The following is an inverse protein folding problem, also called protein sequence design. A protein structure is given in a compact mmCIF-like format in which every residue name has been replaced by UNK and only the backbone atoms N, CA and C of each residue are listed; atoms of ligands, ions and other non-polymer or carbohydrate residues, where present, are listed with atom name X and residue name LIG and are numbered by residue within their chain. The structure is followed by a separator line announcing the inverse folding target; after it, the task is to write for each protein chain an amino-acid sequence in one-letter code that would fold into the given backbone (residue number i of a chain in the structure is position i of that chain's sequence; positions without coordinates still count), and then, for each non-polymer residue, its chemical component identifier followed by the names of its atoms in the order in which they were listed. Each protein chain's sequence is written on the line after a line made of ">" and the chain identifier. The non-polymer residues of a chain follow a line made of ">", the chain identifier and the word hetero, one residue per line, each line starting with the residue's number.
data_IF_670849306654
#
_entry.id   IF_670849306654
#
_cell.length_a   1.000
_cell.length_b   1.000
_cell.length_c   1.000
_cell.angle_alpha   90.00
_cell.angle_beta   90.00
_cell.angle_gamma   90.00
#
_symmetry.space_group_name_H-M   'P 1'
#
loop_
_entity.id
_entity.type
_entity.pdbx_description
1 polymer ?
#
# COMPACT_ATOMS: atom_id res chain seq x y z
N UNK A 1 -34.79 2.97 -7.26
CA UNK A 1 -33.88 1.85 -6.17
C UNK A 1 -32.62 2.80 -6.19
N UNK A 2 -32.02 2.95 -4.74
CA UNK A 2 -30.85 3.59 -4.81
C UNK A 2 -29.66 2.73 -5.25
N UNK A 3 -28.87 2.59 -5.80
CA UNK A 3 -27.80 1.31 -6.01
C UNK A 3 -26.66 1.55 -4.82
N UNK A 4 -26.47 0.32 -4.80
CA UNK A 4 -25.83 -0.37 -3.58
C UNK A 4 -24.36 0.67 -3.65
N UNK A 5 -23.49 0.66 -2.44
CA UNK A 5 -22.45 0.92 -2.68
C UNK A 5 -21.68 0.29 -2.24
N UNK A 6 -21.69 -1.31 -1.43
CA UNK A 6 -20.45 -2.58 -1.88
C UNK A 6 -22.15 -3.80 -2.17
N UNK A 7 -21.58 -4.53 -3.05
CA UNK A 7 -22.36 -5.69 -3.30
C UNK A 7 -21.23 -6.79 -3.32
N UNK A 8 -21.63 -7.58 -2.79
CA UNK A 8 -20.99 -8.87 -2.86
C UNK A 8 -22.07 -10.01 -3.76
N UNK A 9 -21.65 -10.85 -4.70
CA UNK A 9 -22.70 -11.20 -5.25
C UNK A 9 -21.65 -13.24 -5.82
N UNK A 10 -22.32 -13.76 -4.77
CA UNK A 10 -22.12 -15.13 -4.74
C UNK A 10 -20.89 -15.17 -4.54
N UNK A 11 -19.94 -14.94 -4.06
CA UNK A 11 -18.50 -14.98 -3.70
C UNK A 11 -18.71 -15.91 -3.17
N UNK A 12 -17.55 -17.00 -3.37
CA UNK A 12 -16.89 -18.42 -2.77
C UNK A 12 -14.57 -17.51 -2.46
N UNK A 13 -14.66 -17.62 -1.51
CA UNK A 13 -12.89 -17.56 -1.23
C UNK A 13 -12.90 -18.67 -0.11
N UNK A 14 -11.32 -18.96 -0.85
CA UNK A 14 -10.88 -19.88 0.10
C UNK A 14 -9.43 -19.66 0.04
N UNK A 15 -9.09 -19.67 2.09
CA UNK A 15 -8.10 -19.94 2.59
C UNK A 15 -7.12 -20.88 2.86
N UNK A 16 -6.02 -21.36 2.49
CA UNK A 16 -4.91 -22.53 2.22
C UNK A 16 -5.81 -23.47 1.71
N UNK A 17 -6.48 -24.53 2.19
CA UNK A 17 -7.05 -25.75 1.86
C UNK A 17 -8.91 -25.55 2.00
N UNK A 18 -8.76 -24.52 2.85
CA UNK A 18 -10.60 -24.55 3.59
C UNK A 18 -11.35 -23.65 2.71
N UNK A 19 -12.48 -23.42 2.36
CA UNK A 19 -13.59 -22.66 1.71
C UNK A 19 -13.86 -22.07 2.94
N UNK A 20 -13.92 -20.66 2.98
CA UNK A 20 -14.10 -19.89 4.35
C UNK A 20 -15.52 -19.29 3.59
N UNK A 21 -15.55 -18.78 2.30
CA UNK A 21 -17.34 -18.22 2.31
C UNK A 21 -17.40 -19.18 1.09
N UNK A 22 -18.35 -19.48 0.99
CA UNK A 22 -19.07 -20.21 -0.40
C UNK A 22 -20.22 -20.05 -0.90
N UNK A 23 -20.57 -19.08 -2.01
CA UNK A 23 -21.63 -18.26 -2.52
C UNK A 23 -22.32 -17.14 -1.41
N UNK A 24 -21.78 -16.38 -0.56
CA UNK A 24 -21.75 -15.14 0.09
C UNK A 24 -22.30 -14.52 -0.21
N UNK A 25 -23.42 -13.47 -0.14
CA UNK A 25 -23.89 -12.35 -0.72
C UNK A 25 -24.10 -11.59 0.01
N UNK A 26 -23.77 -10.63 0.00
CA UNK A 26 -24.02 -9.25 1.02
C UNK A 26 -24.37 -7.82 -0.11
N UNK A 27 -25.08 -6.93 0.14
CA UNK A 27 -25.50 -5.62 -0.14
C UNK A 27 -25.18 -4.87 1.08
N UNK A 28 -24.79 -3.58 0.86
CA UNK A 28 -24.49 -2.45 1.63
C UNK A 28 -24.95 -1.13 0.60
N UNK A 29 -26.26 -0.82 1.44
CA UNK A 29 -26.69 1.02 0.86
C UNK A 29 -26.11 1.94 1.02
N UNK A 30 -26.14 3.28 0.63
CA UNK A 30 -26.32 4.56 1.06
C UNK A 30 -26.61 4.25 2.51
N UNK A 31 -26.35 5.64 3.64
CA UNK A 31 -26.51 5.42 4.75
C UNK A 31 -27.14 4.45 5.58
N UNK A 32 -26.25 3.12 5.33
CA UNK A 32 -26.40 1.44 5.81
C UNK A 32 -25.01 1.05 6.75
N UNK A 33 -25.32 0.75 8.08
CA UNK A 33 -24.16 0.34 8.79
C UNK A 33 -24.64 -1.15 9.12
N UNK A 34 -23.76 -2.17 8.31
CA UNK A 34 -24.08 -3.23 8.57
C UNK A 34 -22.45 -3.66 9.62
N UNK A 35 -23.05 -4.72 10.47
CA UNK A 35 -22.58 -5.53 11.83
C UNK A 35 -22.29 -6.89 11.17
N UNK A 36 -21.01 -7.48 11.17
CA UNK A 36 -20.69 -8.88 10.61
C UNK A 36 -20.42 -9.50 12.48
N UNK A 37 -21.22 -9.87 12.83
CA UNK A 37 -21.04 -10.72 14.33
C UNK A 37 -21.05 -12.56 13.92
N UNK A 38 -20.30 -12.97 15.44
CA UNK A 38 -20.53 -14.50 15.15
C UNK A 38 -19.39 -15.01 15.35
N UNK A 39 -18.76 -16.15 15.63
CA UNK A 39 -17.68 -16.53 16.34
C UNK A 39 -16.36 -16.44 15.64
N UNK A 40 -15.23 -16.50 16.70
CA UNK A 40 -13.91 -16.15 15.99
C UNK A 40 -13.72 -17.28 14.53
N UNK A 41 -13.22 -16.56 13.83
CA UNK A 41 -12.90 -17.56 12.43
C UNK A 41 -14.14 -18.10 11.62
N UNK A 42 -15.39 -17.32 12.01
CA UNK A 42 -16.11 -17.81 11.69
C UNK A 42 -16.56 -16.88 9.77
N UNK A 43 -15.31 -16.13 9.66
CA UNK A 43 -14.80 -15.41 8.55
C UNK A 43 -15.29 -13.81 8.60
N UNK A 44 -15.30 -13.26 8.88
CA UNK A 44 -15.92 -11.50 9.33
C UNK A 44 -14.72 -10.97 8.32
N UNK A 45 -12.98 -11.40 8.97
CA UNK A 45 -12.20 -10.89 8.56
C UNK A 45 -12.36 -10.85 6.89
N UNK A 46 -12.52 -12.19 6.57
CA UNK A 46 -12.15 -12.74 5.08
C UNK A 46 -13.35 -11.77 4.26
N UNK A 47 -14.76 -11.69 4.67
CA UNK A 47 -15.55 -10.69 4.51
C UNK A 47 -15.00 -9.14 3.63
N UNK A 48 -14.37 -8.76 5.06
CA UNK A 48 -13.72 -7.05 4.40
C UNK A 48 -12.46 -7.60 3.86
N UNK A 49 -11.67 -7.95 4.02
CA UNK A 49 -10.63 -8.39 2.91
C UNK A 49 -10.87 -8.71 1.71
N UNK A 50 -11.86 -9.45 1.21
CA UNK A 50 -12.78 -9.88 0.16
C UNK A 50 -13.33 -8.63 -0.57
N UNK A 51 -14.07 -7.83 0.39
CA UNK A 51 -14.96 -6.70 0.15
C UNK A 51 -13.62 -5.38 -0.33
N UNK A 52 -12.55 -5.62 0.20
CA UNK A 52 -11.13 -4.75 0.11
C UNK A 52 -10.54 -4.99 -1.44
N UNK A 53 -10.82 -6.16 -1.92
CA UNK A 53 -10.31 -6.87 -3.11
C UNK A 53 -9.05 -7.16 -2.48
N UNK A 54 -8.25 -7.59 -1.08
CA UNK A 54 -7.29 -8.12 -0.77
C UNK A 54 -7.25 -9.96 -0.97
N UNK A 55 -8.36 -10.76 -1.39
CA UNK A 55 -8.60 -12.11 -1.28
C UNK A 55 -8.37 -12.34 -3.30
N UNK A 56 -7.96 -13.53 -3.69
CA UNK A 56 -8.61 -13.91 -4.62
C UNK A 56 -10.06 -14.26 -4.75
N UNK A 57 -10.69 -14.77 -5.77
CA UNK A 57 -12.36 -15.03 -5.78
C UNK A 57 -11.96 -16.24 -6.50
N UNK A 58 -12.57 -17.77 -5.97
CA UNK A 58 -13.21 -18.60 -6.70
C UNK A 58 -14.46 -18.63 -7.92
N UNK A 59 -15.18 -17.85 -7.11
CA UNK A 59 -16.42 -17.15 -7.89
C UNK A 59 -17.16 -16.34 -7.50
N UNK A 60 -18.33 -15.89 -8.19
CA UNK A 60 -18.84 -14.38 -7.73
C UNK A 60 -18.33 -12.91 -8.34
N UNK A 61 -18.74 -11.81 -7.65
CA UNK A 61 -18.25 -10.41 -8.15
C UNK A 61 -18.28 -10.13 -7.03
N UNK A 62 -17.01 -9.18 -6.89
CA UNK A 62 -17.50 -7.64 -5.91
C UNK A 62 -17.90 -6.21 -6.65
N UNK A 63 -18.18 -5.64 -6.43
CA UNK A 63 -18.84 -4.46 -6.62
C UNK A 63 -18.99 -3.18 -5.74
N UNK A 64 -18.28 -2.34 -6.19
CA UNK A 64 -18.10 -0.90 -5.58
C UNK A 64 -19.07 0.17 -6.44
N UNK A 65 -20.10 0.88 -5.59
CA UNK A 65 -20.72 2.09 -6.65
C UNK A 65 -21.50 1.28 -8.34
N UNK A 66 -22.17 0.19 -7.92
CA UNK A 66 -22.33 -0.65 -9.61
C UNK A 66 -21.16 -0.88 -10.11
N UNK A 67 -20.22 -0.74 -10.33
CA UNK A 67 -18.83 -0.98 -10.70
C UNK A 67 -18.15 -2.21 -10.10
N UNK A 68 -17.86 -3.53 -11.15
CA UNK A 68 -17.13 -4.78 -10.15
C UNK A 68 -15.55 -4.17 -10.83
N UNK A 69 -14.96 -4.50 -9.38
CA UNK A 69 -13.75 -4.12 -8.81
C UNK A 69 -12.62 -5.73 -9.08
N UNK A 70 -13.45 -6.46 -8.77
CA UNK A 70 -13.20 -7.71 -8.92
C UNK A 70 -13.95 -8.85 -9.15
N UNK A 71 -13.66 -10.28 -9.97
CA UNK A 71 -14.30 -11.54 -10.16
C UNK A 71 -13.83 -12.41 -10.07
N UNK A 72 -14.15 -13.55 -9.91
CA UNK A 72 -13.37 -15.29 -10.12
C UNK A 72 -12.42 -15.30 -11.26
N UNK A 73 -13.13 -14.06 -12.18
CA UNK A 73 -12.63 -14.25 -13.86
C UNK A 73 -11.14 -13.93 -13.60
N UNK A 74 -11.14 -13.15 -12.49
CA UNK A 74 -9.48 -12.33 -12.65
C UNK A 74 -9.46 -10.86 -12.75
N UNK A 75 -10.85 -10.62 -12.87
CA UNK A 75 -10.77 -9.40 -13.27
C UNK A 75 -10.45 -8.20 -11.87
N UNK A 76 -9.63 -7.04 -12.53
CA UNK A 76 -9.69 -6.56 -11.06
C UNK A 76 -9.23 -4.45 -11.51
N UNK A 77 -10.17 -3.96 -11.46
CA UNK A 77 -10.36 -2.73 -11.55
C UNK A 77 -9.91 -1.88 -10.23
N UNK A 78 -9.17 -0.50 -10.46
CA UNK A 78 -9.24 0.41 -9.07
C UNK A 78 -11.25 0.63 -9.02
N UNK A 79 -11.52 0.89 -7.31
CA UNK A 79 -12.76 1.63 -7.36
C UNK A 79 -12.68 2.87 -7.87
N UNK A 80 -13.73 3.23 -8.21
CA UNK A 80 -14.13 4.36 -8.50
C UNK A 80 -13.81 5.90 -7.62
N UNK A 81 -14.10 5.44 -6.26
CA UNK A 81 -14.17 6.27 -5.47
C UNK A 81 -12.93 5.87 -4.18
N UNK A 82 -12.36 6.38 -3.38
CA UNK A 82 -11.88 5.89 -1.90
C UNK A 82 -12.72 5.69 -1.64
N UNK A 83 -11.98 4.75 -0.73
CA UNK A 83 -12.80 4.08 0.46
C UNK A 83 -12.22 3.94 1.97
N UNK A 84 -12.63 3.96 3.05
CA UNK A 84 -12.31 3.57 4.33
C UNK A 84 -11.97 2.06 4.53
N UNK A 85 -10.78 1.85 4.78
CA UNK A 85 -10.38 0.75 5.25
C UNK A 85 -9.70 0.59 6.48
N UNK A 86 -10.22 -0.37 7.67
CA UNK A 86 -8.69 -0.58 8.63
C UNK A 86 -9.12 -2.21 8.81
N UNK A 87 -7.84 -2.73 8.74
CA UNK A 87 -7.61 -4.21 8.56
C UNK A 87 -7.37 -4.42 10.02
N UNK A 88 -7.67 -5.74 10.41
CA UNK A 88 -6.82 -6.68 12.01
C UNK A 88 -5.98 -6.35 12.00
N UNK A 89 -4.68 -6.00 11.26
CA UNK A 89 -3.02 -6.18 11.37
C UNK A 89 -2.65 -4.73 11.15
N UNK A 90 -3.88 -3.90 11.34
CA UNK A 90 -3.61 -2.27 10.94
C UNK A 90 -3.15 -2.09 9.72
N UNK A 91 -1.80 -2.51 9.21
CA UNK A 91 -1.65 -2.45 8.13
C UNK A 91 -0.87 -0.94 7.69
N UNK A 92 -0.20 -0.17 8.47
CA UNK A 92 0.34 1.14 8.73
C UNK A 92 1.67 0.78 8.53
N UNK A 93 2.60 2.25 8.22
CA UNK A 93 3.97 2.19 7.58
C UNK A 93 5.04 2.59 8.42
N UNK A 94 5.63 1.92 9.39
CA UNK A 94 6.42 2.25 10.72
C UNK A 94 7.26 3.21 10.70
N UNK A 95 7.95 3.62 9.61
CA UNK A 95 8.46 4.62 9.42
C UNK A 95 7.41 5.81 9.13
N UNK A 96 6.63 6.24 9.00
CA UNK A 96 5.81 7.55 8.93
C UNK A 96 5.57 8.09 10.38
N UNK A 97 6.02 9.48 10.49
CA UNK A 97 4.70 9.68 11.31
C UNK A 97 3.19 9.72 11.57
N UNK A 98 2.82 9.85 12.33
CA UNK A 98 1.26 9.96 12.68
C UNK A 98 0.31 10.72 11.57
N UNK A 99 0.73 12.05 11.39
CA UNK A 99 0.67 13.23 10.54
C UNK A 99 0.64 12.67 9.23
N UNK A 100 1.36 12.53 9.11
CA UNK A 100 2.16 11.83 7.39
C UNK A 100 1.35 10.63 7.30
N UNK A 101 0.80 9.77 7.82
CA UNK A 101 0.32 8.99 7.23
C UNK A 101 -1.44 9.38 7.15
N UNK A 102 -2.16 10.33 8.44
CA UNK A 102 -3.06 10.76 8.05
C UNK A 102 -3.07 11.25 6.81
N UNK A 103 -2.38 12.49 6.70
CA UNK A 103 -2.51 13.54 5.48
C UNK A 103 -2.36 12.68 4.10
N UNK A 104 -1.37 11.42 4.10
CA UNK A 104 -1.62 10.72 2.94
C UNK A 104 -3.07 10.05 2.39
N UNK A 105 -3.36 9.95 3.20
CA UNK A 105 -5.04 9.07 3.30
C UNK A 105 -5.62 10.18 2.92
N UNK A 106 -5.91 11.47 3.33
CA UNK A 106 -6.72 12.59 2.70
C UNK A 106 -6.05 13.01 1.78
N UNK A 107 -5.00 13.05 1.17
CA UNK A 107 -4.10 12.99 -0.03
C UNK A 107 -5.13 12.41 -1.22
N UNK A 108 -4.85 11.36 -0.56
CA UNK A 108 -5.62 10.01 -1.27
C UNK A 108 -7.09 10.32 -1.88
N UNK A 109 -7.74 10.84 -0.89
CA UNK A 109 -9.41 11.54 -1.43
C UNK A 109 -9.49 12.60 -1.97
N UNK A 110 -7.92 13.22 -2.50
CA UNK A 110 -7.83 14.62 -3.28
C UNK A 110 -8.42 15.55 -2.51
N UNK A 111 -8.56 15.62 -1.13
CA UNK A 111 -8.74 16.53 -0.20
C UNK A 111 -7.89 17.12 0.63
N UNK A 112 -8.27 18.31 1.26
CA UNK A 112 -7.08 18.57 2.77
C UNK A 112 -8.27 18.82 3.37
N UNK A 113 -7.70 18.95 4.73
CA UNK A 113 -8.47 18.65 5.74
C UNK A 113 -7.55 18.89 7.12
N UNK A 114 -8.54 19.72 8.48
CA UNK A 114 -7.23 20.10 9.37
C UNK A 114 -7.85 18.57 10.15
N UNK A 115 -6.93 17.20 10.03
CA UNK A 115 -6.78 16.42 11.37
C UNK A 115 -6.78 16.49 12.76
N UNK A 116 -6.17 18.03 13.19
CA UNK A 116 -5.50 18.15 14.33
C UNK A 116 -6.74 17.84 15.37
N UNK A 117 -8.01 18.11 15.41
CA UNK A 117 -9.13 17.68 16.27
C UNK A 117 -9.38 16.76 16.63
N UNK A 118 -9.32 16.08 15.40
CA UNK A 118 -9.40 14.27 15.30
C UNK A 118 -8.43 13.70 16.06
N UNK A 119 -7.24 13.94 15.87
CA UNK A 119 -6.50 13.47 16.39
C UNK A 119 -6.14 13.41 18.25
N UNK A 120 -6.71 14.83 18.38
CA UNK A 120 -6.80 15.49 19.93
C UNK A 120 -7.65 14.78 20.20
N UNK A 121 -8.87 14.65 19.66
CA UNK A 121 -10.18 13.51 20.52
C UNK A 121 -9.81 12.15 20.75
N UNK A 122 -8.90 11.35 20.45
CA UNK A 122 -8.52 10.00 20.24
C UNK A 122 -6.94 10.20 21.58
N UNK A 123 -7.08 11.42 22.35
CA UNK A 123 -5.93 11.54 23.06
C UNK A 123 -4.25 11.55 22.39
N UNK A 124 -4.12 11.71 21.46
CA UNK A 124 -2.64 10.89 20.88
C UNK A 124 -1.98 12.50 19.67
N UNK A 125 -2.87 14.01 19.74
CA UNK A 125 -2.02 14.71 19.77
C UNK A 125 -0.91 15.16 19.62
N UNK A 126 -0.55 15.18 21.11
CA UNK A 126 1.01 15.37 21.27
C UNK A 126 1.93 14.42 20.46
N UNK A 127 1.39 13.49 20.24
CA UNK A 127 2.99 12.36 19.08
C UNK A 127 2.24 12.74 17.80
N UNK A 128 1.62 13.68 17.07
CA UNK A 128 1.34 13.33 15.62
C UNK A 128 2.55 13.65 15.09
N UNK A 129 3.58 13.84 15.46
CA UNK A 129 5.38 13.73 14.83
C UNK A 129 5.76 12.51 15.26
N UNK A 130 5.38 11.46 15.78
CA UNK A 130 6.36 10.45 16.56
C UNK A 130 6.06 9.49 14.90
N UNK A 131 7.10 8.92 14.96
CA UNK A 131 7.02 7.57 13.88
C UNK A 131 6.17 6.48 14.57
N UNK A 132 5.36 5.83 14.13
CA UNK A 132 4.11 4.52 14.09
C UNK A 132 4.62 3.49 14.51
N UNK A 133 6.53 3.57 14.30
CA UNK A 133 6.76 2.35 14.60
C UNK A 133 7.14 2.43 16.74
N UNK A 134 7.52 3.98 17.07
CA UNK A 134 7.56 4.46 18.71
C UNK A 134 5.71 3.84 19.51
N UNK A 135 5.09 3.83 18.81
CA UNK A 135 3.74 3.30 19.51
C UNK A 135 3.21 2.80 19.83
N UNK A 136 2.34 2.42 20.89
CA UNK A 136 1.96 1.62 21.21
C UNK A 136 0.94 0.54 20.86
N UNK A 137 0.56 -0.32 20.52
CA UNK A 137 -0.67 -1.03 19.68
C UNK A 137 -1.87 -0.45 19.93
N UNK A 138 -2.45 -0.10 21.34
CA UNK A 138 -3.81 0.84 21.02
C UNK A 138 -3.51 2.12 20.03
N UNK A 139 -2.28 3.09 20.40
CA UNK A 139 -1.91 3.96 19.46
C UNK A 139 -2.10 3.73 18.04
N UNK A 140 -1.58 2.55 17.67
CA UNK A 140 -1.39 2.33 16.29
C UNK A 140 -2.83 1.92 16.00
N UNK A 141 -3.59 1.34 16.93
CA UNK A 141 -5.36 1.19 16.14
C UNK A 141 -5.57 2.44 16.30
N UNK A 142 -5.63 3.45 17.31
CA UNK A 142 -6.00 4.49 16.93
C UNK A 142 -5.74 5.57 15.66
N UNK A 143 -4.40 5.33 15.38
CA UNK A 143 -3.93 5.83 13.86
C UNK A 143 -4.83 5.26 12.81
N UNK A 144 -4.64 3.84 12.55
CA UNK A 144 -5.63 2.68 11.80
C UNK A 144 -7.31 2.83 11.28
N UNK A 145 -7.41 3.24 12.64
CA UNK A 145 -9.15 3.40 13.09
C UNK A 145 -9.50 4.76 12.04
N UNK A 146 -8.76 6.24 12.25
CA UNK A 146 -8.63 7.13 11.92
C UNK A 146 -8.42 7.31 10.85
N UNK A 147 -7.14 6.47 9.91
CA UNK A 147 -7.06 6.11 8.50
C UNK A 147 -8.13 5.59 7.80
N UNK A 148 -9.39 4.99 8.57
CA UNK A 148 -10.16 3.77 8.02
C UNK A 148 -11.69 5.46 8.02
N UNK A 149 -11.75 5.95 8.76
CA UNK A 149 -12.78 7.25 9.11
C UNK A 149 -12.41 8.03 8.14
N UNK A 150 -11.55 8.67 7.51
CA UNK A 150 -11.16 9.94 6.47
C UNK A 150 -11.84 9.46 5.27
N UNK A 151 -11.66 8.68 4.60
CA UNK A 151 -12.76 9.07 3.38
C UNK A 151 -14.38 9.27 3.79
N UNK A 152 -14.99 8.88 4.69
CA UNK A 152 -15.72 9.58 5.36
C UNK A 152 -16.18 10.98 5.75
N UNK A 153 -15.25 11.28 6.46
CA UNK A 153 -15.10 12.52 7.25
C UNK A 153 -14.56 13.78 6.24
N UNK A 154 -14.02 13.61 4.86
CA UNK A 154 -13.64 14.47 4.00
C UNK A 154 -14.49 14.32 3.00
N UNK A 155 -15.35 13.74 2.76
CA UNK A 155 -16.04 13.38 1.73
C UNK A 155 -17.80 13.99 1.63
N UNK A 156 -18.31 14.85 1.62
CA UNK A 156 -19.98 14.82 1.04
C UNK A 156 -20.56 13.15 0.63
N UNK A 157 -19.79 13.12 -0.38
CA UNK A 157 -21.06 12.01 -1.14
C UNK A 157 -20.29 10.53 -0.44
N UNK A 158 -21.41 10.19 -0.36
CA UNK A 158 -21.47 8.25 0.27
C UNK A 158 -19.75 8.03 -0.60
N UNK A 159 -19.90 6.78 0.57
CA UNK A 159 -17.85 6.67 0.64
C UNK A 159 -18.64 4.86 1.55
N UNK A 160 -17.68 3.76 0.68
CA UNK A 160 -17.77 3.07 1.60
C UNK A 160 -16.27 2.74 3.08
N UNK A 161 -17.15 2.43 3.68
CA UNK A 161 -15.83 2.17 5.23
C UNK A 161 -16.02 0.67 5.76
N UNK A 162 -14.96 -0.05 5.44
CA UNK A 162 -14.48 -1.46 6.22
C UNK A 162 -14.21 -1.03 7.25
N UNK A 163 -14.28 -1.45 8.41
CA UNK A 163 -13.96 -2.35 9.36
C UNK A 163 -13.47 -3.50 10.19
N UNK A 164 -12.25 -3.44 10.25
CA UNK A 164 -12.38 -4.87 10.77
C UNK A 164 -11.42 -5.26 12.50
N UNK A 165 -12.53 -5.51 13.18
CA UNK A 165 -12.60 -5.22 14.86
C UNK A 165 -11.95 -3.83 15.24
N UNK A 166 -12.56 -2.48 14.89
CA UNK A 166 -12.01 -1.62 14.93
C UNK A 166 -11.78 -1.17 16.34
N UNK A 167 -12.42 -1.40 17.44
CA UNK A 167 -12.58 -1.91 18.72
C UNK A 167 -11.36 -2.30 19.34
N UNK A 168 -10.66 -3.20 18.48
CA UNK A 168 -9.59 -3.96 19.56
C UNK A 168 -8.80 -3.36 19.74
N UNK A 169 -7.90 -3.12 20.98
CA UNK A 169 -6.77 -2.27 21.39
C UNK A 169 -7.68 -1.00 21.83
N UNK A 170 -8.48 -0.35 21.60
CA UNK A 170 -8.92 0.91 22.41
C UNK A 170 -9.41 0.77 23.46
N UNK A 171 -8.58 1.88 24.20
CA UNK A 171 -9.87 2.50 25.32
C UNK A 171 -10.90 3.17 25.24
N UNK A 172 -11.90 2.76 26.30
CA UNK A 172 -13.18 2.53 26.75
C UNK A 172 -13.87 4.22 25.86
N UNK A 173 -13.23 5.28 26.19
CA UNK A 173 -12.98 6.69 25.04
C UNK A 173 -13.09 6.60 24.34
N UNK A 174 -12.10 6.24 23.53
CA UNK A 174 -11.63 5.92 22.13
C UNK A 174 -13.05 5.29 21.36
N UNK A 175 -13.43 4.31 22.08
CA UNK A 175 -15.17 3.35 21.91
C UNK A 175 -15.80 4.35 21.12
N UNK A 176 -15.91 5.03 22.63
CA UNK A 176 -17.28 5.99 22.50
C UNK A 176 -17.29 6.81 21.52
N UNK A 177 -15.84 7.23 20.90
CA UNK A 177 -15.62 8.36 20.04
C UNK A 177 -15.69 7.70 18.68
N UNK A 178 -15.62 6.23 18.70
CA UNK A 178 -15.82 6.00 17.59
C UNK A 178 -17.32 5.58 17.08
N UNK A 179 -17.91 5.06 18.33
CA UNK A 179 -19.16 4.97 18.29
C UNK A 179 -19.74 6.13 17.48
N UNK A 180 -19.85 6.98 17.72
CA UNK A 180 -20.12 8.52 17.82
C UNK A 180 -19.64 8.68 16.07
N UNK A 181 -18.41 8.48 15.87
CA UNK A 181 -18.27 8.75 14.34
C UNK A 181 -19.02 8.28 13.58
N UNK A 182 -18.95 7.04 13.75
CA UNK A 182 -19.86 5.37 13.00
C UNK A 182 -21.35 6.32 12.62
N UNK A 183 -21.62 6.98 13.53
CA UNK A 183 -23.34 6.99 13.72
C UNK A 183 -23.48 8.09 12.83
N UNK A 184 -22.57 9.39 13.05
CA UNK A 184 -22.29 11.01 11.92
C UNK A 184 -21.97 10.15 10.84
N UNK A 185 -21.65 10.01 10.20
CA UNK A 185 -20.69 9.43 8.93
C UNK A 185 -21.81 8.44 8.37
N UNK A 186 -22.58 7.53 8.97
CA UNK A 186 -23.83 6.66 9.04
C UNK A 186 -25.22 7.80 8.08
N UNK A 187 -25.04 8.35 9.14
CA UNK A 187 -26.19 9.49 8.77
C UNK A 187 -25.89 10.98 7.83
N UNK A 188 -24.71 10.84 7.26
CA UNK A 188 -24.32 11.78 6.59
C UNK A 188 -24.32 10.93 5.05
N UNK A 189 -24.70 9.57 5.16
CA UNK A 189 -24.88 8.55 4.24
C UNK A 189 -24.12 8.05 3.71
N UNK A 190 -22.91 7.74 4.34
CA UNK A 190 -21.64 6.49 3.72
C UNK A 190 -22.37 4.93 4.37
N UNK A 191 -21.62 4.44 3.09
CA UNK A 191 -22.02 2.98 3.80
C UNK A 191 -20.97 1.86 4.54
N UNK A 192 -21.03 1.28 5.54
CA UNK A 192 -20.59 1.36 6.37
C UNK A 192 -20.43 -0.18 7.01
N UNK A 193 -19.50 -1.07 6.79
CA UNK A 193 -19.44 -2.37 7.00
C UNK A 193 -18.53 -2.88 8.16
N UNK A 194 -18.56 -3.48 9.40
CA UNK A 194 -17.25 -3.51 10.75
C UNK A 194 -17.54 -5.11 10.77
N UNK A 195 -17.03 -5.65 10.96
CA UNK A 195 -16.13 -6.75 11.59
C UNK A 195 -16.16 -6.21 13.45
N UNK A 196 -17.34 -6.79 14.03
CA UNK A 196 -16.68 -7.04 15.82
C UNK A 196 -17.49 -7.35 16.52
N UNK A 197 -17.49 -8.24 17.93
CA UNK A 197 -18.11 -8.47 18.79
C UNK A 197 -18.78 -7.46 19.94
N UNK A 198 -18.32 -6.39 19.83
CA UNK A 198 -17.92 -5.30 20.90
C UNK A 198 -19.89 -4.81 20.38
N UNK A 199 -20.94 -5.06 21.79
CA UNK A 199 -22.02 -4.54 21.86
C UNK A 199 -22.03 -2.88 21.71
N UNK A 200 -21.44 -1.92 21.76
CA UNK A 200 -21.66 -0.25 21.39
C UNK A 200 -21.70 -0.67 19.79
N UNK A 201 -21.01 -1.43 19.35
CA UNK A 201 -20.49 -1.18 17.68
C UNK A 201 -21.87 -2.17 16.92
N UNK A 202 -22.31 -2.94 17.41
CA UNK A 202 -23.63 -3.71 17.34
C UNK A 202 -24.71 -2.90 17.41
N UNK A 203 -25.03 -1.75 18.59
CA UNK A 203 -25.93 -0.73 18.73
C UNK A 203 -25.80 0.25 17.49
N UNK A 204 -24.70 0.35 16.95
CA UNK A 204 -24.52 1.34 15.69
C UNK A 204 -25.18 0.78 14.36
N UNK A 205 -25.40 -0.44 14.36
CA UNK A 205 -26.02 -1.25 13.43
C UNK A 205 -27.33 -0.26 13.01
N UNK A 206 -27.10 -1.13 11.55
CA UNK A 206 -28.78 -0.87 10.78
C UNK A 206 -29.26 -2.13 10.28
N UNK A 207 -28.26 -3.07 10.31
CA UNK A 207 -28.42 -4.27 10.13
C UNK A 207 -27.14 -5.43 10.70
N UNK A 208 -27.52 -6.27 11.79
CA UNK A 208 -26.81 -7.25 11.77
C UNK A 208 -26.61 -8.06 11.28
N UNK A 209 -25.86 -8.82 11.20
CA UNK A 209 -25.51 -10.24 10.12
C UNK A 209 -24.33 -11.06 10.85
N UNK A 210 -25.29 -11.85 11.19
CA UNK A 210 -23.92 -13.30 11.82
C UNK A 210 -23.37 -14.65 10.39
N UNK A 211 -23.63 -13.70 9.02
CA UNK A 211 -23.39 -14.66 7.97
C UNK A 211 -24.15 -15.64 7.33
N UNK A 212 -25.18 -16.28 7.89
CA UNK A 212 -26.73 -17.14 7.99
C UNK A 212 -27.91 -16.08 7.59
N UNK A 213 -27.99 -15.18 8.95
CA UNK A 213 -29.63 -13.99 8.72
C UNK A 213 -28.87 -12.55 9.27
N UNK A 214 -29.98 -11.99 8.93
CA UNK A 214 -29.52 -10.65 8.83
C UNK A 214 -31.12 -10.00 9.70
N UNK A 215 -30.52 -9.38 11.03
CA UNK A 215 -31.56 -8.54 11.75
C UNK A 215 -31.63 -6.92 11.61
N UNK A 216 -32.60 -6.29 11.12
CA UNK A 216 -32.55 -5.19 11.29
C UNK A 216 -32.81 -4.55 12.40
N UNK A 217 -32.31 -3.00 12.40
CA UNK A 217 -32.59 -2.22 13.66
C UNK A 217 -32.73 -0.88 13.27
N UNK A 218 -33.39 0.14 14.13
CA UNK A 218 -33.19 1.44 14.00
C UNK A 218 -32.51 2.13 15.02
N UNK A 219 -31.46 2.14 15.17
CA UNK A 219 -30.52 2.95 16.05
C UNK A 219 -31.13 4.67 16.18
N UNK A 220 -31.46 5.35 17.26
CA UNK A 220 -31.23 6.53 17.51
C UNK A 220 -30.08 7.41 17.68
N UNK A 221 -30.10 7.84 16.77
CA UNK A 221 -29.06 9.08 16.95
C UNK A 221 -29.28 9.77 15.60
N UNK A 222 -29.26 11.12 16.02
CA UNK A 222 -29.55 12.18 14.85
C UNK A 222 -28.54 13.01 14.81
N UNK A 223 -26.88 13.32 15.07
CA UNK A 223 -26.15 14.09 14.68
C UNK A 223 -25.72 13.39 13.14
N UNK A 224 -25.10 14.61 12.82
CA UNK A 224 -24.14 14.46 11.04
C UNK A 224 -23.15 15.00 11.28
N UNK A 225 -22.75 14.32 10.50
CA UNK A 225 -20.85 14.50 10.30
C UNK A 225 -20.64 15.87 9.39
N UNK A 226 -20.13 17.19 9.78
CA UNK A 226 -19.55 18.07 8.76
C UNK A 226 -18.60 17.92 8.73
N UNK A 227 -18.40 17.99 6.80
CA UNK A 227 -17.27 18.27 5.85
C UNK A 227 -16.68 19.14 5.66
N UNK A 228 -15.89 19.64 6.40
CA UNK A 228 -15.01 20.96 6.12
C UNK A 228 -13.50 20.35 5.63
N UNK A 229 -13.99 19.94 4.62
CA UNK A 229 -13.09 20.01 3.70
C UNK A 229 -12.32 20.34 2.45
N UNK A 230 -11.61 20.73 1.79
CA UNK A 230 -11.19 20.91 0.47
C UNK A 230 -11.02 20.64 -0.78
N UNK A 231 -11.33 21.02 -1.57
CA UNK A 231 -10.53 20.24 -2.88
C UNK A 231 -9.23 20.26 -3.53
N UNK A 232 -8.43 19.69 -3.33
CA UNK A 232 -6.91 19.53 -3.95
C UNK A 232 -6.62 18.44 -4.79
N UNK A 233 -6.47 18.93 -5.87
CA UNK A 233 -5.32 18.09 -6.94
C UNK A 233 -4.15 17.71 -6.35
N UNK A 234 -3.99 16.26 -6.29
CA UNK A 234 -2.51 15.92 -6.05
C UNK A 234 -2.06 15.44 -7.29
N UNK A 235 -0.90 16.10 -7.72
CA UNK A 235 -0.07 15.55 -9.34
C UNK A 235 0.97 14.36 -8.28
N UNK A 236 0.86 13.07 -9.06
CA UNK A 236 2.36 12.41 -8.77
C UNK A 236 2.76 11.82 -7.30
N UNK A 237 1.00 11.79 -6.71
CA UNK A 237 1.26 11.71 -5.25
C UNK A 237 1.75 10.56 -4.68
N UNK A 238 1.44 9.36 -5.21
CA UNK A 238 2.39 8.19 -4.93
C UNK A 238 3.62 8.29 -5.12
N UNK A 239 4.24 8.80 -6.25
CA UNK A 239 5.78 9.26 -6.74
C UNK A 239 6.75 10.46 -5.08
N UNK A 240 5.43 11.00 -4.90
CA UNK A 240 6.08 12.18 -4.03
C UNK A 240 6.31 11.32 -2.11
N UNK A 241 5.12 10.32 -2.19
CA UNK A 241 5.25 9.54 -1.20
C UNK A 241 6.26 8.64 -0.68
N UNK A 242 6.57 7.61 -1.88
CA UNK A 242 7.93 7.10 -2.32
C UNK A 242 9.15 7.68 -1.73
N UNK A 243 9.15 9.33 -2.76
CA UNK A 243 10.00 9.56 -2.61
C UNK A 243 10.44 10.05 -1.27
N UNK A 244 9.64 10.60 -0.51
CA UNK A 244 9.75 11.46 1.10
C UNK A 244 9.67 10.01 2.17
N UNK A 245 9.52 8.77 1.65
CA UNK A 245 9.40 7.49 2.56
C UNK A 245 10.94 7.38 2.53
N UNK A 246 11.65 7.21 0.82
CA UNK A 246 12.70 6.99 0.58
C UNK A 246 14.11 7.62 1.58
N UNK A 247 14.14 9.16 1.50
CA UNK A 247 14.36 10.41 2.02
C UNK A 247 14.63 10.23 3.60
N UNK A 248 13.55 10.33 4.10
CA UNK A 248 12.87 10.04 5.66
C UNK A 248 13.83 8.49 6.21
N UNK A 249 14.07 7.73 5.49
CA UNK A 249 14.43 6.21 5.80
C UNK A 249 15.86 6.36 5.51
N UNK A 250 15.92 6.88 4.82
CA UNK A 250 17.48 6.45 3.39
C UNK A 250 17.83 5.30 2.88
N UNK A 251 16.61 4.43 2.93
CA UNK A 251 16.27 2.51 2.67
C UNK A 251 17.22 2.56 1.32
N UNK A 252 17.35 3.48 0.17
CA UNK A 252 17.78 3.26 -0.71
C UNK A 252 19.35 3.10 -0.43
N UNK A 253 19.89 3.92 0.25
CA UNK A 253 21.75 4.63 0.67
C UNK A 253 21.58 2.76 0.92
N UNK A 254 21.11 2.56 2.13
CA UNK A 254 21.40 1.42 2.92
C UNK A 254 21.40 0.16 1.94
N UNK A 255 20.44 -0.24 1.09
CA UNK A 255 19.99 -1.33 0.15
C UNK A 255 20.61 -1.11 -1.52
N UNK A 256 20.81 -0.53 -1.61
CA UNK A 256 20.65 -0.60 -3.51
C UNK A 256 22.56 0.64 -3.40
N UNK A 257 22.34 1.38 -2.87
CA UNK A 257 24.05 2.24 -2.71
C UNK A 257 25.02 1.13 -1.93
N UNK A 258 24.53 0.57 -1.13
CA UNK A 258 25.85 -0.39 -0.35
C UNK A 258 25.54 -1.63 -1.42
N UNK A 259 25.23 -2.22 -2.18
CA UNK A 259 25.05 -3.16 -3.35
C UNK A 259 26.11 -3.01 -4.06
N UNK A 260 25.87 -1.89 -4.65
CA UNK A 260 26.63 -1.12 -6.21
C UNK A 260 28.65 -0.89 -5.48
N UNK A 261 28.31 -0.11 -4.25
CA UNK A 261 29.36 0.00 -3.21
C UNK A 261 30.62 -1.21 -3.07
N UNK A 262 29.84 -2.54 -2.72
CA UNK A 262 30.17 -3.84 -2.79
C UNK A 262 30.72 -4.32 -3.76
N UNK A 263 29.57 -4.09 -5.31
CA UNK A 263 30.25 -4.57 -6.40
C UNK A 263 31.08 -3.56 -6.73
N UNK A 264 31.54 -2.48 -6.49
CA UNK A 264 32.16 -1.73 -7.19
C UNK A 264 33.93 -2.00 -6.32
N UNK A 265 33.80 -2.09 -5.44
CA UNK A 265 34.93 -2.54 -4.30
C UNK A 265 35.27 -3.58 -4.91
N UNK A 266 34.49 -4.80 -5.02
CA UNK A 266 34.88 -5.88 -5.35
C UNK A 266 35.50 -6.08 -6.72
N UNK A 267 34.98 -5.49 -7.54
CA UNK A 267 35.55 -5.38 -9.35
C UNK A 267 37.17 -4.59 -8.90
N UNK A 268 37.45 -3.73 -8.05
CA UNK A 268 39.00 -3.01 -7.74
C UNK A 268 39.89 -3.71 -7.33
N UNK A 269 39.07 -4.94 -6.34
CA UNK A 269 40.11 -5.86 -5.76
C UNK A 269 40.83 -6.92 -6.58
N UNK A 270 40.21 -7.02 -7.78
CA UNK A 270 40.30 -8.07 -8.68
C UNK A 270 40.77 -7.74 -9.98
N UNK A 271 40.86 -6.44 -10.19
CA UNK A 271 41.49 -5.83 -11.57
C UNK A 271 41.99 -4.53 -11.39
N UNK A 272 43.31 -4.44 -11.62
CA UNK A 272 43.68 -3.19 -11.64
C UNK A 272 43.04 -2.59 -12.97
N UNK A 273 42.23 -1.46 -13.30
CA UNK A 273 42.05 -0.76 -14.17
C UNK A 273 43.02 -0.49 -15.45
N UNK A 274 44.19 -0.16 -14.51
CA UNK A 274 45.32 0.34 -15.62
C UNK A 274 45.64 -0.26 -16.64
N UNK A 275 45.58 -2.03 -16.12
CA UNK A 275 46.23 -3.10 -16.87
C UNK A 275 45.61 -3.33 -17.59
N UNK A 276 44.12 -3.09 -18.05
CA UNK A 276 43.16 -3.35 -18.91
C UNK A 276 42.48 -2.47 -20.04
N UNK A 277 43.34 -1.49 -20.06
CA UNK A 277 43.49 -0.62 -20.96
C UNK A 277 42.81 -1.19 -22.31
N UNK A 278 43.34 -2.01 -23.03
CA UNK A 278 43.10 -2.17 -24.22
C UNK A 278 41.89 -3.83 -24.57
N UNK A 279 41.04 -3.38 -23.51
CA UNK A 279 39.76 -4.17 -23.30
C UNK A 279 38.50 -3.33 -22.89
N UNK A 280 38.29 -2.67 -23.79
CA UNK A 280 36.74 -1.57 -23.70
C UNK A 280 35.63 -2.18 -23.28
N UNK A 281 35.01 -3.63 -23.57
CA UNK A 281 33.79 -3.81 -23.36
C UNK A 281 34.50 -4.47 -21.97
N UNK A 282 35.46 -5.34 -21.48
CA UNK A 282 35.49 -4.96 -19.68
C UNK A 282 35.77 -4.16 -18.94
N UNK A 283 36.31 -3.29 -19.34
CA UNK A 283 36.11 -1.86 -18.59
C UNK A 283 34.65 -0.88 -18.62
N UNK A 284 34.14 -1.25 -19.96
CA UNK A 284 32.33 -1.01 -20.07
C UNK A 284 31.67 -1.24 -18.94
N UNK A 285 31.61 -2.77 -18.50
CA UNK A 285 31.42 -4.06 -18.04
C UNK A 285 31.32 -3.61 -16.67
N UNK A 286 32.38 -3.08 -16.10
CA UNK A 286 32.80 -2.65 -14.70
C UNK A 286 32.88 -1.58 -14.32
N UNK A 287 31.79 -0.38 -15.57
CA UNK A 287 31.77 0.66 -15.20
C UNK A 287 30.45 0.35 -14.97
N UNK A 288 28.97 -0.34 -15.67
CA UNK A 288 27.92 -0.11 -15.59
C UNK A 288 27.37 -1.26 -14.84
N UNK A 289 28.37 -2.46 -14.03
CA UNK A 289 28.31 -3.56 -12.78
C UNK A 289 27.32 -3.06 -11.85
N UNK A 290 27.96 -1.87 -11.21
CA UNK A 290 27.35 -0.54 -9.68
C UNK A 290 25.97 -0.55 -9.96
N UNK A 291 25.77 0.11 -11.72
CA UNK A 291 24.99 0.60 -11.83
C UNK A 291 23.26 -0.83 -11.88
N UNK A 292 23.48 -1.76 -12.74
CA UNK A 292 22.60 -2.70 -12.98
C UNK A 292 22.91 -3.74 -11.62
N UNK A 293 23.60 -3.47 -10.37
CA UNK A 293 23.61 -4.51 -9.43
C UNK A 293 22.66 -3.46 -8.27
N UNK A 294 22.77 -2.39 -8.19
CA UNK A 294 22.09 -1.61 -7.82
C UNK A 294 20.02 -1.74 -8.33
N UNK A 295 20.26 -1.86 -9.44
CA UNK A 295 18.66 -2.00 -9.66
C UNK A 295 18.35 -3.73 -9.71
N UNK A 296 19.23 -4.25 -9.96
CA UNK A 296 19.02 -5.33 -9.00
C UNK A 296 18.44 -5.87 -7.69
N UNK A 297 18.49 -5.03 -6.46
CA UNK A 297 18.36 -4.81 -5.65
C UNK A 297 16.92 -4.47 -5.69
N UNK A 298 16.11 -3.82 -6.09
CA UNK A 298 14.50 -3.63 -6.70
C UNK A 298 14.34 -1.97 -6.06
N UNK A 299 13.22 -1.90 -5.72
CA UNK A 299 12.73 -0.64 -5.77
C UNK A 299 12.66 -0.61 -3.83
N UNK A 300 13.26 0.22 -3.47
CA UNK A 300 13.73 0.20 -1.74
C UNK A 300 12.21 0.77 -1.01
N UNK A 301 11.70 1.44 -1.56
CA UNK A 301 10.51 1.55 -1.19
C UNK A 301 9.27 0.56 -0.97
N UNK A 302 8.97 -0.57 -1.87
CA UNK A 302 8.40 -1.41 -1.70
C UNK A 302 9.11 -2.56 -0.47
N UNK A 303 9.76 -2.73 -0.13
CA UNK A 303 10.39 -3.08 0.87
C UNK A 303 9.54 -2.58 2.20
N UNK A 304 9.70 -1.62 2.42
CA UNK A 304 8.66 -0.75 3.48
C UNK A 304 7.88 -1.17 3.72
N UNK A 305 7.02 -0.95 2.69
CA UNK A 305 5.28 -1.08 2.43
C UNK A 305 5.05 -2.55 2.64
N UNK A 306 6.21 -3.70 2.42
CA UNK A 306 5.87 -5.11 2.99
C UNK A 306 6.13 -5.16 4.24
N UNK A 307 6.37 -4.34 4.74
CA UNK A 307 6.53 -4.64 6.51
C UNK A 307 5.03 -4.08 7.20
N UNK A 308 4.70 -4.99 8.47
CA UNK A 308 3.53 -4.86 9.34
C UNK A 308 2.51 -4.95 7.88
N UNK A 309 2.55 -5.88 6.87
CA UNK A 309 1.43 -5.71 5.48
C UNK A 309 0.96 -4.34 5.07
N UNK A 310 1.44 -3.05 5.02
CA UNK A 310 1.69 -1.95 4.91
C UNK A 310 0.97 -1.89 3.15
N UNK A 311 1.62 -2.35 2.73
CA UNK A 311 1.81 -3.05 0.75
C UNK A 311 -0.58 -3.18 0.60
N UNK A 312 -1.18 -4.11 1.62
CA UNK A 312 -2.11 -4.73 1.43
C UNK A 312 -2.93 -3.56 1.55
N UNK A 313 -2.59 -2.30 2.14
CA UNK A 313 -3.74 -1.45 2.54
C UNK A 313 -3.73 -0.53 1.25
N UNK A 314 -2.35 -0.06 0.66
CA UNK A 314 -2.56 0.40 -0.83
C UNK A 314 -2.83 0.11 -1.66
N UNK A 315 -2.77 -1.43 -2.05
CA UNK A 315 -3.15 -2.17 -2.71
C UNK A 315 -4.56 -2.23 -2.45
N UNK A 316 -5.08 -2.28 -2.11
CA UNK A 316 -7.05 -1.96 -1.27
C UNK A 316 -7.32 -1.36 -2.42
N UNK A 317 -7.03 0.54 -1.89
CA UNK A 317 -7.39 1.60 -2.36
C UNK A 317 -6.81 1.40 -4.26
N UNK A 318 -5.61 0.75 -4.52
CA UNK A 318 -5.36 0.68 -5.82
C UNK A 318 -4.27 0.25 -6.60
N UNK A 319 -4.46 -0.59 -7.60
CA UNK A 319 -3.12 -1.07 -7.95
C UNK A 319 -2.20 -0.68 -7.80
N UNK A 320 -1.89 0.45 -7.88
CA UNK A 320 -0.16 1.27 -8.05
C UNK A 320 -0.64 1.08 -6.70
N UNK A 321 1.10 0.78 -5.82
CA UNK A 321 1.77 1.41 -4.90
C UNK A 321 2.77 2.54 -4.84
N UNK A 322 3.13 3.64 -3.81
CA UNK A 322 4.15 4.20 -3.87
C UNK A 322 5.43 3.53 -4.15
N UNK A 323 6.11 4.23 -4.76
CA UNK A 323 7.52 3.76 -5.82
C UNK A 323 8.44 5.08 -5.35
N UNK A 324 10.03 5.11 -5.57
CA UNK A 324 10.85 5.76 -5.59
C UNK A 324 12.11 5.60 -7.13
N UNK A 325 10.66 5.54 -8.53
CA UNK A 325 11.74 5.39 -9.30
C UNK A 325 12.43 6.43 -9.87
N UNK A 326 12.16 7.91 -9.51
CA UNK A 326 12.81 8.99 -9.67
C UNK A 326 14.12 9.30 -9.20
N UNK A 327 14.12 8.14 -7.85
CA UNK A 327 15.70 8.34 -7.12
C UNK A 327 16.29 7.38 -7.38
N UNK A 328 15.91 5.79 -8.19
CA UNK A 328 16.66 5.11 -8.86
C UNK A 328 17.29 5.04 -10.22
N UNK A 329 16.50 6.61 -11.18
CA UNK A 329 17.20 6.80 -12.05
C UNK A 329 18.64 8.18 -11.30
N UNK A 330 18.24 8.61 -10.14
CA UNK A 330 19.46 9.78 -10.04
C UNK A 330 20.53 8.79 -9.36
N UNK A 331 19.92 8.03 -8.23
CA UNK A 331 21.56 7.00 -7.42
C UNK A 331 22.01 6.14 -8.90
N UNK A 332 21.67 6.18 -9.91
CA UNK A 332 21.98 5.25 -11.70
C UNK A 332 22.81 6.17 -12.12
N UNK A 333 22.65 7.19 -12.14
CA UNK A 333 23.45 8.83 -12.77
C UNK A 333 24.69 8.72 -11.84
N UNK A 334 24.64 8.88 -10.56
CA UNK A 334 25.65 9.52 -10.06
C UNK A 334 26.58 7.82 -9.31
N UNK A 335 26.31 6.89 -9.57
CA UNK A 335 26.90 5.63 -9.11
C UNK A 335 27.86 5.57 -10.50
N UNK A 336 26.45 5.56 -11.89
CA UNK A 336 27.63 5.15 -13.08
C UNK A 336 29.06 6.32 -13.12
N UNK A 337 28.46 7.49 -12.78
CA UNK A 337 29.33 8.78 -12.64
C UNK A 337 30.73 8.47 -12.00
N UNK A 338 30.77 8.05 -10.95
CA UNK A 338 31.44 7.47 -9.79
C UNK A 338 32.42 6.43 -10.62
N UNK A 339 31.72 5.76 -10.89
CA UNK A 339 32.39 3.57 -11.56
C UNK A 339 33.16 4.27 -12.54
N UNK A 340 32.42 5.55 -13.32
CA UNK A 340 33.11 5.79 -14.87
C UNK A 340 34.73 6.56 -14.47
N UNK A 341 34.73 7.35 -13.39
CA UNK A 341 36.00 7.97 -12.81
C UNK A 341 36.64 7.12 -12.61
N UNK A 342 36.23 5.83 -11.85
CA UNK A 342 37.04 4.97 -11.24
C UNK A 342 38.14 4.17 -12.34
N UNK A 343 36.67 3.86 -13.58
CA UNK A 343 37.64 2.59 -14.47
C UNK A 343 38.08 3.48 -15.66
N UNK A 344 38.02 4.64 -16.16
CA UNK A 344 38.34 5.07 -17.34
C UNK A 344 38.42 6.18 -16.99
N UNK A 345 38.80 6.97 -16.46
CA UNK A 345 39.26 7.86 -15.86
C UNK A 345 38.68 9.32 -16.85
N UNK A 346 37.59 8.96 -17.29
CA UNK A 346 36.91 10.09 -18.17
C UNK A 346 35.78 10.31 -18.15
N UNK A 347 34.63 11.11 -18.45
CA UNK A 347 33.27 11.33 -18.16
C UNK A 347 33.04 11.33 -19.71
N UNK A 348 31.75 11.12 -19.87
CA UNK A 348 30.69 10.84 -21.02
C UNK A 348 29.16 10.65 -20.57
N UNK A 349 28.34 11.82 -20.95
CA UNK A 349 27.30 11.61 -20.23
C UNK A 349 26.63 10.31 -21.14
N UNK A 350 26.70 10.03 -21.52
CA UNK A 350 25.97 9.26 -22.46
C UNK A 350 26.34 7.71 -22.00
N UNK A 351 27.35 7.44 -21.19
CA UNK A 351 27.54 6.08 -20.61
C UNK A 351 26.58 6.51 -19.09
N UNK A 352 27.14 7.75 -18.43
CA UNK A 352 25.86 8.12 -17.61
C UNK A 352 24.28 7.98 -17.72
N UNK A 353 23.78 8.55 -18.59
CA UNK A 353 23.03 8.46 -18.88
C UNK A 353 22.54 7.20 -19.01
N UNK A 354 22.93 6.03 -19.73
CA UNK A 354 22.85 4.24 -19.99
C UNK A 354 22.34 3.91 -18.44
N UNK A 355 23.51 4.59 -17.95
CA UNK A 355 23.55 3.74 -16.07
C UNK A 355 22.41 4.12 -15.31
N UNK A 356 22.19 5.21 -15.30
CA UNK A 356 20.32 5.58 -15.20
C UNK A 356 19.45 4.95 -15.85
N UNK A 357 19.24 4.96 -16.97
CA UNK A 357 18.35 3.57 -17.60
C UNK A 357 18.48 2.53 -17.04
N UNK A 358 20.03 1.88 -16.82
CA UNK A 358 19.82 0.21 -16.86
C UNK A 358 19.58 0.23 -15.09
N UNK A 359 19.67 1.17 -14.53
CA UNK A 359 18.85 1.26 -12.74
C UNK A 359 17.29 1.52 -12.85
N UNK A 360 16.55 2.24 -13.48
CA UNK A 360 15.21 2.08 -13.81
C UNK A 360 14.46 1.18 -14.41
N UNK A 361 15.10 0.93 -15.64
CA UNK A 361 14.30 -0.64 -15.93
C UNK A 361 14.60 -1.92 -15.28
N UNK A 362 16.14 -2.17 -15.08
CA UNK A 362 15.79 -3.32 -13.76
C UNK A 362 15.30 -3.02 -12.60
N UNK A 363 15.12 -2.20 -12.34
CA UNK A 363 14.30 -2.11 -10.61
C UNK A 363 12.77 -2.13 -11.24
N UNK A 364 12.54 -1.33 -12.39
CA UNK A 364 10.93 -1.75 -12.68
C UNK A 364 10.71 -3.32 -12.75
N UNK A 365 11.99 -3.67 -14.11
CA UNK A 365 11.32 -5.37 -14.15
C UNK A 365 11.58 -6.04 -12.88
N UNK A 366 12.07 -6.15 -11.59
CA UNK A 366 12.45 -6.43 -10.36
C UNK A 366 11.06 -6.35 -9.67
N UNK A 367 10.44 -4.93 -9.39
CA UNK A 367 9.68 -4.79 -9.04
C UNK A 367 7.43 -5.20 -9.73
N UNK A 368 8.11 -5.26 -10.83
CA UNK A 368 7.18 -6.06 -11.71
C UNK A 368 6.88 -7.05 -11.20
N UNK A 369 8.28 -8.18 -10.93
CA UNK A 369 8.15 -9.59 -10.28
C UNK A 369 7.68 -9.14 -8.90
N UNK A 370 8.12 -8.48 -8.32
CA UNK A 370 7.50 -8.63 -7.23
C UNK A 370 6.02 -8.31 -6.86
N UNK A 371 5.34 -7.24 -7.48
CA UNK A 371 4.41 -6.91 -7.83
C UNK A 371 3.38 -8.30 -7.85
N UNK A 372 3.67 -9.09 -8.34
CA UNK A 372 2.91 -10.28 -9.00
C UNK A 372 2.95 -12.06 -8.00
N UNK A 373 3.62 -11.30 -7.52
CA UNK A 373 3.86 -12.85 -6.28
C UNK A 373 3.51 -12.18 -5.28
N UNK A 374 3.15 -11.09 -4.56
CA UNK A 374 2.66 -10.92 -3.34
C UNK A 374 1.07 -11.04 -3.52
N UNK A 375 0.50 -11.65 -4.20
CA UNK A 375 -1.17 -11.96 -4.39
C UNK A 375 -0.65 -13.50 -4.01
N UNK A 376 0.20 -14.16 -4.04
CA UNK A 376 0.49 -15.63 -3.56
C UNK A 376 0.16 -15.77 -2.10
N UNK A 377 -1.01 -16.80 -1.74
CA UNK A 377 -0.97 -16.77 -0.41
C UNK A 377 0.35 -16.90 0.71
N UNK A 378 1.26 -17.51 -0.10
CA UNK A 378 3.08 -17.47 0.57
C UNK A 378 3.98 -16.70 -0.54
N UNK A 379 3.67 -15.39 -0.36
CA UNK A 379 4.66 -14.12 -1.48
C UNK A 379 5.83 -14.81 -0.76
N UNK A 380 6.52 -15.10 0.10
CA UNK A 380 8.01 -14.74 0.73
C UNK A 380 8.12 -16.55 0.47
N UNK A 381 7.72 -17.15 -0.10
CA UNK A 381 8.14 -18.92 -0.87
C UNK A 381 8.26 -18.72 -1.69
N UNK A 382 8.34 -17.73 -2.55
CA UNK A 382 8.51 -17.89 -4.31
C UNK A 382 9.68 -17.25 -4.05
N UNK A 383 10.80 -18.12 -4.59
CA UNK A 383 11.84 -17.07 -5.54
C UNK A 383 11.89 -16.65 -6.69
N UNK A 384 11.28 -15.76 -6.77
CA UNK A 384 11.35 -14.23 -7.74
C UNK A 384 12.85 -13.76 -8.08
N UNK A 385 13.58 -13.74 -7.03
CA UNK A 385 14.51 -13.58 -7.51
C UNK A 385 15.57 -14.91 -8.53
N UNK A 386 15.53 -15.92 -8.24
CA UNK A 386 15.85 -16.99 -9.49
C UNK A 386 15.51 -16.09 -10.86
N UNK A 387 13.99 -15.79 -11.12
CA UNK A 387 13.93 -14.71 -12.50
C UNK A 387 15.22 -14.03 -13.18
N UNK A 388 15.46 -13.02 -11.85
CA UNK A 388 16.48 -12.02 -12.42
C UNK A 388 17.54 -12.58 -13.44
N UNK A 389 18.13 -13.79 -13.49
CA UNK A 389 19.12 -13.82 -14.54
C UNK A 389 18.54 -13.68 -15.66
N UNK A 390 17.49 -13.56 -16.29
CA UNK A 390 17.31 -13.06 -17.30
C UNK A 390 17.33 -11.77 -17.88
N UNK A 391 17.64 -10.91 -16.95
CA UNK A 391 18.29 -9.29 -16.98
C UNK A 391 20.04 -9.29 -17.22
N UNK A 392 20.54 -10.39 -17.37
CA UNK A 392 21.81 -10.23 -17.45
C UNK A 392 22.07 -10.20 -18.92
N UNK A 393 21.70 -10.78 -19.97
CA UNK A 393 21.84 -11.22 -21.76
C UNK A 393 21.32 -9.41 -22.06
N UNK A 394 20.10 -8.94 -21.80
CA UNK A 394 20.06 -7.59 -22.05
C UNK A 394 21.03 -6.33 -21.65
N UNK A 395 21.55 -6.71 -20.27
CA UNK A 395 22.50 -5.55 -19.47
C UNK A 395 24.11 -6.07 -20.41
N UNK A 396 24.21 -7.44 -21.00
CA UNK A 396 25.32 -7.71 -21.49
C UNK A 396 25.48 -6.76 -23.19
N UNK A 397 24.09 -6.76 -23.70
CA UNK A 397 24.24 -5.94 -25.02
C UNK A 397 24.23 -4.57 -24.87
N UNK A 398 23.89 -3.64 -24.03
CA UNK A 398 24.14 -2.30 -23.39
C UNK A 398 25.60 -1.87 -23.11
N UNK A 399 26.00 -3.13 -22.39
CA UNK A 399 27.42 -2.66 -22.39
C UNK A 399 28.22 -2.79 -23.64
N UNK A 400 28.03 -3.86 -24.80
CA UNK A 400 29.00 -3.94 -25.98
C UNK A 400 28.58 -2.63 -26.59
N UNK A 401 27.19 -2.43 -26.53
CA UNK A 401 27.14 -1.05 -27.40
C UNK A 401 27.65 0.07 -26.62
N UNK A 402 27.92 0.39 -25.50
CA UNK A 402 28.42 1.36 -24.79
C UNK A 402 29.76 1.23 -24.68
N UNK A 403 30.53 0.50 -24.50
CA UNK A 403 32.00 -0.36 -25.30
C UNK A 403 32.33 0.69 -26.53
N UNK A 404 31.60 1.34 -27.76
CA UNK A 404 31.77 1.48 -29.03
C UNK A 404 31.26 2.85 -29.20
N UNK A 405 31.36 3.49 -27.77
CA UNK A 405 30.68 4.99 -28.10
C UNK A 405 32.01 5.70 -27.40
#
# INVERSE_FOLDING_TARGET
>A
MAEPILELDNVTVRRGMGIVLRDFSLKVNAGECVVLHGENGIGKSTIIETAARLLPLESGSVKHNGMVICDGEGRRNNPAKPFGLTLQANCLVPSQTIQQQLDNVIALSDKSFEIKPIIESYKIGNRRNDKIAHLSGGQQRKVAVISGLIPGMVNQESRLILLDEPDSGLDDDSVEILVKQIHMLRNLGHGIVIASHNKRLRECATSLHDLSEATNQTPDFTEVWQVDSVDKNYSLLRTKIGWNLNFTTLVSIQRNWLAALLVMGGLLSIADPLTLSDRDVILMGFTLAPAFTMGLVGDPVFKILSEQRAIDWWRAQNNSVPNSYLESIISGFLITAIAMQIFIQSVDYRIILAGGGIVLSTSFVVRFLQMSTIRLPRSNAVFIRLLTPILILPWGIIVDYCSKL
#
